data_IF_353636263804
#
_entry.id   IF_353636263804
#
_cell.length_a   1.000
_cell.length_b   1.000
_cell.length_c   1.000
_cell.angle_alpha   90.00
_cell.angle_beta   90.00
_cell.angle_gamma   90.00
#
_symmetry.space_group_name_H-M   'P 1'
#
loop_
_entity.id
_entity.type
_entity.pdbx_description
1 polymer ?
#
# COMPACT_ATOMS: atom_id res chain seq x y z
N UNK A 1 22.92 -11.19 -28.88
CA UNK A 1 22.23 -12.16 -30.25
C UNK A 1 21.77 -11.74 -30.73
N UNK A 2 22.05 -11.64 -32.07
CA UNK A 2 21.61 -11.25 -33.39
C UNK A 2 20.40 -12.21 -33.51
N UNK A 3 19.60 -11.37 -34.76
CA UNK A 3 18.42 -12.06 -35.42
C UNK A 3 19.55 -13.24 -35.99
N UNK A 4 18.24 -14.41 -35.62
CA UNK A 4 18.67 -15.31 -36.72
C UNK A 4 17.88 -16.82 -36.04
N UNK A 5 18.52 -17.88 -36.45
CA UNK A 5 17.28 -18.78 -35.64
C UNK A 5 18.27 -19.68 -34.97
N UNK A 6 17.95 -20.02 -33.64
CA UNK A 6 19.40 -20.23 -32.49
C UNK A 6 18.80 -21.77 -32.24
N UNK A 7 19.26 -22.77 -31.94
CA UNK A 7 18.72 -23.88 -31.28
C UNK A 7 19.61 -23.67 -30.02
N UNK A 8 18.45 -23.90 -28.82
CA UNK A 8 18.84 -23.70 -27.37
C UNK A 8 18.66 -25.21 -26.52
N UNK A 9 19.07 -25.48 -26.23
CA UNK A 9 19.27 -26.72 -25.17
C UNK A 9 18.94 -26.26 -23.69
N UNK A 10 17.78 -26.74 -23.06
CA UNK A 10 18.01 -26.15 -21.68
C UNK A 10 18.09 -27.69 -20.97
N UNK A 11 18.32 -27.34 -19.56
CA UNK A 11 18.42 -28.37 -18.98
C UNK A 11 18.02 -27.91 -17.60
N UNK A 12 16.95 -28.68 -17.25
CA UNK A 12 16.47 -28.02 -15.48
C UNK A 12 16.02 -29.18 -14.58
N UNK A 13 16.74 -28.81 -13.71
CA UNK A 13 16.70 -29.96 -12.46
C UNK A 13 16.09 -29.25 -11.02
N UNK A 14 14.83 -29.80 -11.03
CA UNK A 14 14.51 -29.07 -10.13
C UNK A 14 14.26 -30.21 -8.47
N UNK A 15 14.56 -29.58 -7.17
CA UNK A 15 14.16 -30.49 -6.08
C UNK A 15 13.13 -29.85 -5.52
N UNK A 16 12.21 -30.74 -5.47
CA UNK A 16 10.50 -30.88 -4.97
C UNK A 16 10.22 -30.94 -3.62
N UNK A 17 11.09 -31.60 -2.81
CA UNK A 17 11.12 -32.42 -1.55
C UNK A 17 11.00 -30.76 -1.02
N UNK A 18 9.53 -31.13 0.06
CA UNK A 18 9.64 -30.09 1.39
C UNK A 18 10.32 -29.97 1.98
N UNK A 19 10.70 -28.60 2.11
CA UNK A 19 11.61 -28.34 3.15
C UNK A 19 10.83 -27.27 4.16
N UNK A 20 11.41 -27.10 5.31
CA UNK A 20 11.03 -26.54 6.58
C UNK A 20 11.43 -25.04 6.19
N UNK A 21 10.31 -24.22 6.38
CA UNK A 21 10.65 -22.28 6.24
C UNK A 21 10.68 -21.70 8.29
N UNK A 22 10.94 -21.09 8.68
CA UNK A 22 11.20 -20.83 9.89
C UNK A 22 11.03 -18.96 10.07
N UNK A 23 9.85 -18.45 10.49
CA UNK A 23 9.63 -17.17 10.32
C UNK A 23 10.31 -16.81 11.85
N UNK A 24 10.83 -15.26 12.32
CA UNK A 24 11.57 -15.62 13.54
C UNK A 24 10.19 -13.89 14.47
N UNK A 25 9.56 -14.60 15.03
CA UNK A 25 8.85 -13.45 15.60
C UNK A 25 9.40 -13.17 17.05
N UNK A 26 9.67 -11.45 17.37
CA UNK A 26 10.12 -10.60 18.33
C UNK A 26 9.12 -10.12 18.81
N UNK A 27 8.65 -9.75 20.37
CA UNK A 27 7.79 -8.86 21.20
C UNK A 27 8.14 -8.71 21.92
N UNK A 28 8.14 -7.29 21.82
CA UNK A 28 7.90 -6.18 23.34
C UNK A 28 6.98 -5.92 23.77
N UNK A 29 6.55 -6.23 25.02
CA UNK A 29 5.47 -6.19 25.36
C UNK A 29 4.88 -4.32 25.71
N UNK A 30 3.73 -4.01 25.20
CA UNK A 30 3.39 -2.97 25.79
C UNK A 30 3.08 -2.73 26.96
N UNK A 31 2.57 -1.32 27.87
CA UNK A 31 2.50 -1.29 29.25
C UNK A 31 1.26 -0.97 29.72
N UNK A 32 -0.09 -0.44 28.55
CA UNK A 32 -0.97 0.62 28.73
C UNK A 32 -2.13 -0.08 27.94
N UNK A 33 -1.98 -0.29 27.06
CA UNK A 33 -3.11 -1.09 25.83
C UNK A 33 -1.67 -2.09 25.13
N UNK A 34 -1.62 -3.10 25.94
CA UNK A 34 -0.83 -4.73 25.76
C UNK A 34 -1.45 -5.50 24.89
N UNK A 35 -2.76 -5.23 24.50
CA UNK A 35 -3.50 -5.97 23.17
C UNK A 35 -3.57 -5.42 22.20
N UNK A 36 -2.91 -4.08 22.20
CA UNK A 36 -3.16 -3.45 21.26
C UNK A 36 -1.73 -3.78 19.98
N UNK A 37 -1.57 -3.95 18.96
CA UNK A 37 -0.46 -4.87 18.00
C UNK A 37 -0.06 -3.75 17.12
N UNK A 38 1.34 -3.11 17.12
CA UNK A 38 2.04 -2.78 16.32
C UNK A 38 3.24 -3.46 15.47
N UNK A 39 2.83 -4.03 14.03
CA UNK A 39 3.67 -5.39 13.57
C UNK A 39 4.72 -4.63 12.72
N UNK A 40 5.68 -4.72 12.62
CA UNK A 40 6.94 -4.43 11.34
C UNK A 40 6.96 -6.38 10.78
N UNK A 41 7.34 -5.71 9.66
CA UNK A 41 8.04 -7.55 8.87
C UNK A 41 8.82 -7.00 7.75
N UNK A 42 9.66 -7.60 7.60
CA UNK A 42 10.36 -7.75 6.26
C UNK A 42 10.86 -8.97 6.44
N UNK A 43 11.01 -9.83 5.07
CA UNK A 43 11.20 -11.03 4.63
C UNK A 43 13.06 -11.24 4.83
N UNK A 44 13.68 -12.48 4.93
CA UNK A 44 15.18 -12.96 4.95
C UNK A 44 15.74 -13.88 4.14
N UNK A 45 14.87 -14.67 3.36
CA UNK A 45 15.03 -14.92 2.83
C UNK A 45 15.66 -14.54 1.28
N UNK A 46 16.02 -15.53 0.16
CA UNK A 46 16.32 -14.54 -1.37
C UNK A 46 16.35 -15.53 -2.73
N UNK A 47 16.12 -14.91 -3.45
CA UNK A 47 16.20 -16.21 -4.69
C UNK A 47 17.43 -16.31 -4.84
N UNK A 48 18.95 -15.60 -4.54
CA UNK A 48 20.19 -15.76 -5.14
C UNK A 48 20.58 -15.59 -3.90
N UNK A 49 21.47 -14.28 -3.85
CA UNK A 49 22.87 -13.74 -2.73
C UNK A 49 21.71 -12.72 -1.48
N UNK A 50 20.59 -11.90 -2.49
CA UNK A 50 19.93 -11.14 -1.26
C UNK A 50 20.23 -9.76 -0.44
N UNK A 51 21.69 -9.59 -1.23
CA UNK A 51 21.98 -8.24 -0.38
C UNK A 51 21.30 -7.27 -0.59
N UNK A 52 20.90 -6.66 -1.39
CA UNK A 52 19.27 -5.52 -1.30
C UNK A 52 18.26 -5.69 -1.09
N UNK A 53 17.81 -7.20 -1.89
CA UNK A 53 16.38 -8.04 -1.82
C UNK A 53 16.45 -9.22 -1.06
N UNK A 54 16.02 -9.48 0.60
CA UNK A 54 15.95 -8.24 1.28
C UNK A 54 16.89 -7.85 2.84
N UNK A 55 18.11 -8.38 2.77
CA UNK A 55 18.89 -8.05 3.27
C UNK A 55 18.92 -6.63 3.77
N UNK A 56 19.20 -5.33 3.14
CA UNK A 56 19.46 -4.47 3.28
C UNK A 56 18.19 -3.66 4.32
N UNK A 57 16.59 -4.35 3.60
CA UNK A 57 15.91 -4.04 4.77
C UNK A 57 15.67 -4.65 6.30
N UNK A 58 16.22 -5.93 5.86
CA UNK A 58 16.07 -7.02 7.34
C UNK A 58 17.33 -6.34 8.34
N UNK A 59 18.51 -5.65 7.26
CA UNK A 59 19.01 -5.21 8.63
C UNK A 59 18.62 -3.72 8.96
N UNK A 60 18.06 -2.95 8.19
CA UNK A 60 17.53 -2.06 8.71
C UNK A 60 16.34 -2.65 10.55
N UNK A 61 15.69 -3.02 10.00
CA UNK A 61 14.64 -3.76 11.00
C UNK A 61 15.43 -4.39 12.06
N UNK A 62 16.61 -5.24 12.02
CA UNK A 62 17.22 -5.60 13.29
C UNK A 62 17.65 -4.33 14.09
N UNK A 63 18.81 -3.64 12.91
CA UNK A 63 18.83 -2.32 13.89
C UNK A 63 17.37 -1.18 14.59
N UNK A 64 16.68 -1.28 14.40
CA UNK A 64 15.26 -0.71 14.94
C UNK A 64 15.18 -1.37 15.96
N UNK A 65 14.71 -3.03 15.95
CA UNK A 65 14.72 -3.52 17.07
C UNK A 65 15.76 -3.96 18.21
N UNK A 66 16.75 -3.75 17.88
CA UNK A 66 18.16 -3.42 18.05
C UNK A 66 18.16 -2.18 19.65
N UNK A 67 17.69 -1.23 18.77
CA UNK A 67 17.74 0.37 19.33
C UNK A 67 16.49 -0.01 20.48
N UNK A 68 14.93 -0.77 19.91
CA UNK A 68 13.91 -0.63 20.78
C UNK A 68 14.20 -1.04 22.20
N UNK A 69 15.09 -2.58 22.21
CA UNK A 69 15.56 -3.35 22.69
C UNK A 69 16.52 -2.63 23.80
N UNK A 70 17.35 -1.59 23.42
CA UNK A 70 17.83 -0.47 24.18
C UNK A 70 17.74 0.42 25.43
N UNK A 71 16.36 0.89 24.15
CA UNK A 71 15.50 2.10 24.54
C UNK A 71 14.65 0.88 26.30
N UNK A 72 14.18 0.00 25.99
CA UNK A 72 13.62 -0.56 26.85
C UNK A 72 14.66 -0.87 27.92
N UNK A 73 15.73 -1.78 27.82
CA UNK A 73 16.66 -1.67 29.07
C UNK A 73 16.82 -0.39 30.17
N UNK A 74 16.70 0.76 29.62
CA UNK A 74 16.96 1.76 29.97
C UNK A 74 15.58 2.43 30.37
N UNK A 75 14.61 1.66 30.88
CA UNK A 75 13.60 1.99 31.59
C UNK A 75 12.05 2.82 30.20
N UNK A 76 12.48 2.91 29.26
CA UNK A 76 11.23 2.62 28.26
C UNK A 76 10.50 1.55 27.75
N UNK A 77 8.74 2.10 28.22
CA UNK A 77 8.46 0.62 27.66
C UNK A 77 7.43 1.53 26.84
N UNK A 78 7.15 0.40 25.16
CA UNK A 78 6.30 1.02 24.95
C UNK A 78 4.69 1.11 25.39
N UNK A 79 3.51 1.74 24.87
CA UNK A 79 2.26 2.05 25.37
C UNK A 79 1.58 0.48 25.05
N UNK A 80 1.32 0.32 23.49
CA UNK A 80 1.31 -0.70 23.07
C UNK A 80 2.34 -1.77 22.55
N UNK A 81 1.75 -3.04 22.37
CA UNK A 81 2.64 -4.23 21.75
C UNK A 81 3.34 -3.73 20.75
N UNK A 82 5.01 -3.95 20.39
CA UNK A 82 5.67 -4.21 19.30
C UNK A 82 5.82 -5.56 18.79
N UNK A 83 5.23 -5.76 17.53
CA UNK A 83 5.76 -7.12 17.29
C UNK A 83 6.85 -6.96 15.98
N UNK A 84 7.76 -8.16 16.09
CA UNK A 84 8.88 -7.62 14.82
C UNK A 84 9.35 -8.58 14.47
N UNK A 85 8.76 -9.08 12.98
CA UNK A 85 8.27 -10.33 12.22
C UNK A 85 9.75 -10.24 10.94
N UNK A 86 10.50 -11.57 11.09
CA UNK A 86 11.25 -11.88 9.84
C UNK A 86 10.79 -12.83 9.35
N UNK A 87 10.38 -12.86 7.66
CA UNK A 87 9.36 -13.28 7.18
C UNK A 87 10.73 -14.82 6.57
N UNK A 88 10.04 -15.64 6.47
CA UNK A 88 10.89 -16.91 5.39
C UNK A 88 9.33 -17.27 4.54
N UNK A 89 10.48 -17.77 3.10
CA UNK A 89 9.72 -17.73 2.06
C UNK A 89 8.61 -16.94 1.38
N UNK A 90 9.04 -15.88 1.00
CA UNK A 90 8.34 -15.05 1.04
C UNK A 90 8.62 -14.70 -0.77
N UNK A 91 9.58 -15.08 -1.76
CA UNK A 91 10.25 -15.16 -2.73
C UNK A 91 9.63 -16.14 -3.82
N UNK A 92 9.22 -17.65 -2.65
CA UNK A 92 8.42 -18.72 -3.27
C UNK A 92 6.79 -18.23 -3.64
N UNK A 93 6.07 -16.98 -3.01
CA UNK A 93 4.78 -16.90 -2.69
C UNK A 93 4.22 -16.29 -1.78
N UNK A 94 4.81 -15.86 -0.54
CA UNK A 94 4.93 -15.28 0.57
C UNK A 94 4.16 -15.94 1.93
N UNK A 95 5.28 -17.03 1.23
CA UNK A 95 4.89 -17.97 2.35
C UNK A 95 4.12 -17.93 4.25
N UNK A 96 5.30 -17.42 4.80
CA UNK A 96 5.57 -17.41 6.00
C UNK A 96 4.40 -16.30 6.42
N UNK A 97 4.58 -15.41 5.74
CA UNK A 97 3.55 -14.19 6.06
C UNK A 97 2.33 -14.57 6.19
N UNK A 98 1.62 -15.59 4.83
CA UNK A 98 0.30 -15.58 4.52
C UNK A 98 -0.11 -16.60 5.79
N UNK A 99 0.95 -17.99 5.44
CA UNK A 99 0.22 -18.85 7.09
C UNK A 99 0.49 -18.31 8.29
N UNK A 100 0.81 -17.29 8.52
CA UNK A 100 1.29 -16.47 10.25
C UNK A 100 0.04 -15.90 9.68
N UNK A 101 -0.46 -15.09 9.04
CA UNK A 101 -1.89 -14.20 8.99
C UNK A 101 -3.06 -14.76 9.25
N UNK A 102 -3.23 -15.65 7.88
CA UNK A 102 -4.30 -16.76 8.06
C UNK A 102 -4.90 -17.50 9.43
N UNK A 103 -3.35 -17.88 9.98
CA UNK A 103 -3.69 -18.62 11.29
C UNK A 103 -3.98 -17.89 12.49
N UNK A 104 -3.19 -16.41 12.73
CA UNK A 104 -3.74 -15.65 13.33
C UNK A 104 -4.49 -14.23 13.06
N UNK A 105 -5.90 -14.74 12.34
CA UNK A 105 -6.44 -13.93 11.36
C UNK A 105 -7.43 -12.83 12.44
N UNK A 106 -7.89 -14.33 13.28
CA UNK A 106 -8.78 -13.55 14.52
C UNK A 106 -8.17 -12.31 15.36
N UNK A 107 -7.12 -12.64 15.94
CA UNK A 107 -6.45 -11.96 16.91
C UNK A 107 -6.21 -10.87 16.19
N UNK A 108 -5.26 -11.29 14.51
CA UNK A 108 -4.85 -9.40 14.05
C UNK A 108 -6.19 -8.72 13.85
N UNK A 109 -7.21 -9.23 13.24
CA UNK A 109 -8.39 -8.69 13.49
C UNK A 109 -9.07 -7.23 14.51
N UNK A 110 -8.82 -8.36 15.86
CA UNK A 110 -9.01 -7.82 16.62
C UNK A 110 -8.48 -6.59 17.64
N UNK A 111 -6.75 -7.28 17.75
CA UNK A 111 -5.94 -6.06 17.78
C UNK A 111 -4.64 -5.48 17.29
N UNK A 112 -4.60 -5.77 15.90
CA UNK A 112 -3.57 -5.15 14.94
C UNK A 112 -3.46 -3.74 14.59
N UNK A 113 -3.08 -2.98 14.92
CA UNK A 113 -3.02 -1.08 14.57
C UNK A 113 -2.87 -0.87 13.29
N UNK A 114 -1.30 -1.75 12.90
CA UNK A 114 -0.77 -0.84 11.77
C UNK A 114 0.09 -2.13 11.06
N UNK A 115 0.28 -2.37 10.37
CA UNK A 115 1.80 -3.43 9.53
C UNK A 115 2.03 -2.89 9.04
N UNK A 116 3.85 -2.15 9.09
CA UNK A 116 4.91 -1.72 8.33
C UNK A 116 5.72 -2.75 7.99
N UNK A 117 5.97 -2.65 6.58
CA UNK A 117 6.23 -3.52 5.98
C UNK A 117 8.23 -2.78 5.60
N UNK A 118 8.91 -3.44 5.41
CA UNK A 118 9.87 -2.82 4.23
C UNK A 118 10.65 -4.40 3.88
N UNK A 119 11.29 -4.30 2.64
CA UNK A 119 12.04 -5.40 1.82
C UNK A 119 12.94 -5.09 1.44
N UNK A 120 13.49 -4.57 0.31
CA UNK A 120 14.53 -3.98 -0.38
C UNK A 120 14.60 -2.58 -0.33
N UNK A 121 16.09 -1.99 -0.45
CA UNK A 121 16.42 -0.68 0.43
C UNK A 121 17.37 -0.36 -0.02
N UNK A 122 17.06 0.79 -0.63
CA UNK A 122 18.59 1.14 -1.79
C UNK A 122 18.91 2.37 -1.68
N UNK A 123 19.67 3.57 -2.75
CA UNK A 123 19.92 4.64 -2.93
C UNK A 123 18.57 5.49 -3.18
N UNK A 124 18.55 6.77 -2.74
CA UNK A 124 17.82 7.43 -3.37
C UNK A 124 16.40 8.36 -2.33
N UNK A 125 15.19 8.73 -2.95
CA UNK A 125 14.32 8.94 -2.06
C UNK A 125 13.52 8.25 -1.22
N UNK A 126 12.79 8.50 -0.12
CA UNK A 126 11.64 7.99 0.32
C UNK A 126 10.30 7.44 -0.72
N UNK A 127 10.51 6.00 -0.87
CA UNK A 127 9.25 5.32 -1.75
C UNK A 127 8.64 4.96 -0.68
N UNK A 128 7.16 5.12 -0.58
CA UNK A 128 6.18 5.13 0.77
C UNK A 128 4.74 4.79 -0.44
N UNK A 129 4.48 3.25 -0.15
CA UNK A 129 2.99 2.66 -0.44
C UNK A 129 2.36 2.61 1.03
N UNK A 130 0.87 2.58 1.01
CA UNK A 130 0.13 1.31 1.76
C UNK A 130 -1.41 2.31 1.58
N UNK A 131 -1.89 2.00 3.01
CA UNK A 131 -3.37 2.54 3.47
C UNK A 131 -3.38 3.90 3.09
N UNK A 132 -3.59 4.54 2.47
CA UNK A 132 -4.04 6.25 2.96
C UNK A 132 -4.65 6.87 4.12
N UNK A 133 -5.20 5.80 4.75
CA UNK A 133 -5.52 6.19 6.55
C UNK A 133 -4.33 7.29 7.14
N UNK A 134 -3.17 6.11 6.60
CA UNK A 134 -1.63 6.67 7.50
C UNK A 134 -0.99 7.65 6.42
N UNK A 135 -1.69 8.45 5.33
CA UNK A 135 -0.76 9.45 4.82
C UNK A 135 -0.38 10.12 5.49
N UNK A 136 -1.09 11.06 6.33
CA UNK A 136 -0.69 12.22 6.81
C UNK A 136 -0.02 11.59 8.46
N UNK A 137 0.14 10.64 8.92
CA UNK A 137 1.14 10.29 9.79
C UNK A 137 2.37 9.59 9.36
N UNK A 138 2.03 9.10 8.24
CA UNK A 138 4.21 9.14 7.63
C UNK A 138 4.65 10.09 6.82
N UNK A 139 3.51 11.29 6.71
CA UNK A 139 4.51 12.74 6.35
C UNK A 139 5.05 13.40 7.53
N UNK A 140 3.79 13.07 8.96
CA UNK A 140 4.85 13.59 9.87
C UNK A 140 5.91 13.14 10.36
N UNK A 141 5.92 11.80 10.04
CA UNK A 141 7.30 11.26 10.36
C UNK A 141 8.53 11.43 9.04
N UNK A 142 8.21 11.75 8.17
CA UNK A 142 9.38 12.09 7.14
C UNK A 142 9.49 13.34 6.89
N UNK A 143 9.37 14.54 7.95
CA UNK A 143 9.45 15.63 8.26
C UNK A 143 10.27 15.74 9.21
N UNK A 144 11.01 14.90 10.18
CA UNK A 144 12.04 14.82 11.54
C UNK A 144 13.40 13.93 10.95
N UNK A 145 13.13 13.09 9.44
CA UNK A 145 13.86 12.40 9.39
C UNK A 145 14.58 13.44 8.62
N UNK A 146 16.13 13.41 8.53
CA UNK A 146 16.99 14.27 7.76
C UNK A 146 17.30 13.43 6.50
N UNK A 147 16.92 13.86 5.24
CA UNK A 147 18.24 12.89 4.03
C UNK A 147 19.31 12.94 3.96
N UNK A 148 20.40 11.83 3.85
CA UNK A 148 21.57 11.36 4.34
C UNK A 148 22.45 12.47 3.40
N UNK A 149 22.00 12.74 2.23
CA UNK A 149 22.62 12.93 1.13
C UNK A 149 22.31 14.70 1.47
N UNK A 150 21.31 14.89 0.91
CA UNK A 150 20.65 16.65 1.20
C UNK A 150 20.23 17.37 2.35
N UNK A 151 20.32 17.02 3.28
CA UNK A 151 20.26 17.55 4.81
C UNK A 151 19.16 18.04 4.77
N UNK A 152 18.02 17.84 3.87
CA UNK A 152 16.51 18.38 3.85
C UNK A 152 15.88 17.63 5.02
N UNK A 153 14.59 17.45 5.31
CA UNK A 153 13.75 16.52 5.49
C UNK A 153 13.74 15.33 4.71
N UNK A 154 13.14 14.02 4.66
CA UNK A 154 13.24 12.94 3.91
C UNK A 154 11.67 13.15 2.97
N UNK A 155 11.04 14.01 3.97
CA UNK A 155 9.47 14.39 3.44
C UNK A 155 9.74 15.98 2.14
N UNK A 156 10.42 16.81 2.70
CA UNK A 156 10.87 17.67 1.50
C UNK A 156 11.61 17.36 0.43
N UNK A 157 12.73 16.48 0.32
CA UNK A 157 13.59 16.01 -0.64
C UNK A 157 12.13 15.10 -1.62
N UNK A 158 11.01 14.10 -0.96
CA UNK A 158 10.38 13.04 -1.97
C UNK A 158 9.45 14.36 -2.23
N UNK A 159 9.15 15.10 -1.81
CA UNK A 159 8.10 15.92 -2.13
C UNK A 159 8.82 16.79 -3.79
N UNK A 160 9.61 17.21 -3.40
CA UNK A 160 10.24 18.04 -4.75
C UNK A 160 10.25 16.95 -5.74
N UNK A 161 11.38 15.85 -5.44
CA UNK A 161 11.02 14.80 -6.50
C UNK A 161 9.87 14.19 -6.95
N UNK A 162 8.53 13.86 -5.97
CA UNK A 162 7.55 14.14 -7.22
C UNK A 162 7.08 15.39 -7.84
N UNK A 163 7.00 16.69 -7.25
CA UNK A 163 6.91 17.85 -8.65
C UNK A 163 7.76 17.99 -9.53
N UNK A 164 9.05 17.37 -9.45
CA UNK A 164 9.96 17.27 -10.85
C UNK A 164 9.37 15.78 -11.67
N UNK A 165 8.88 15.14 -11.40
CA UNK A 165 8.59 14.02 -11.80
C UNK A 165 6.94 14.63 -12.19
N UNK A 166 6.27 15.31 -11.87
CA UNK A 166 5.12 15.38 -12.45
C UNK A 166 5.28 15.57 -13.93
N UNK A 167 4.28 14.77 -14.63
CA UNK A 167 3.87 14.56 -16.32
C UNK A 167 3.35 15.99 -16.56
N UNK A 168 2.84 17.32 -15.89
CA UNK A 168 2.24 18.27 -16.42
C UNK A 168 2.67 19.66 -15.46
N UNK A 169 2.21 20.46 -16.06
CA UNK A 169 2.03 21.90 -14.55
C UNK A 169 0.76 21.66 -14.05
N UNK A 170 -0.22 20.77 -14.80
CA UNK A 170 -1.34 21.22 -13.42
C UNK A 170 -1.11 20.52 -12.44
N UNK A 171 -0.70 19.15 -12.57
CA UNK A 171 0.04 18.14 -11.50
C UNK A 171 1.28 18.68 -10.64
N UNK A 172 1.70 19.63 -11.18
CA UNK A 172 2.75 20.62 -10.29
C UNK A 172 2.40 21.20 -9.34
N UNK A 173 1.65 22.03 -9.39
CA UNK A 173 0.55 22.59 -9.51
C UNK A 173 -0.03 22.72 -8.17
N UNK A 174 -0.82 21.38 -8.47
CA UNK A 174 -1.61 20.35 -6.99
C UNK A 174 -0.43 19.65 -6.41
N UNK A 175 0.72 19.27 -6.55
CA UNK A 175 1.39 18.75 -5.46
C UNK A 175 1.90 19.84 -4.91
N UNK A 176 2.39 20.95 -5.26
CA UNK A 176 2.78 22.42 -4.16
C UNK A 176 1.79 22.63 -3.69
N UNK A 177 0.63 22.58 -3.54
CA UNK A 177 -0.20 22.72 -2.66
C UNK A 177 -0.40 21.64 -1.23
N UNK A 178 -0.25 20.53 -1.53
CA UNK A 178 0.01 19.62 -0.44
C UNK A 178 0.65 19.78 0.61
N UNK A 179 -0.02 19.31 1.83
CA UNK A 179 1.05 19.07 2.69
C UNK A 179 1.38 17.87 3.23
N UNK A 180 0.96 16.92 2.43
CA UNK A 180 1.64 15.11 2.64
C UNK A 180 2.29 14.32 1.26
N UNK A 181 2.75 13.62 1.96
CA UNK A 181 3.34 12.75 0.48
C UNK A 181 2.14 11.95 0.15
N UNK A 182 1.81 11.90 -1.15
CA UNK A 182 0.72 10.56 -1.50
C UNK A 182 1.25 9.36 -1.21
N UNK A 183 0.31 8.61 -0.57
CA UNK A 183 0.52 7.18 -0.61
C UNK A 183 0.41 6.00 -1.72
N UNK A 184 1.45 5.65 -2.33
CA UNK A 184 0.62 4.61 -3.65
C UNK A 184 0.19 3.82 -2.78
N UNK A 185 -0.67 3.27 -3.81
CA UNK A 185 -1.87 1.98 -3.63
C UNK A 185 -0.81 0.92 -3.63
N UNK A 186 -0.87 -0.11 -2.55
CA UNK A 186 0.26 -1.34 -2.72
C UNK A 186 -0.96 -2.60 -3.55
N UNK A 187 0.01 -3.43 -4.22
CA UNK A 187 -0.75 -4.74 -4.97
C UNK A 187 -0.61 -6.15 -4.13
N UNK A 188 0.55 -6.03 -4.75
CA UNK A 188 0.90 -7.37 -4.26
C UNK A 188 2.81 -7.20 -4.44
N UNK A 189 3.56 -8.30 -4.13
CA UNK A 189 4.68 -8.37 -4.41
C UNK A 189 6.05 -8.22 -2.90
N UNK A 190 5.16 -7.47 -2.09
CA UNK A 190 6.04 -8.23 -0.39
C UNK A 190 4.95 -8.47 0.48
N UNK A 191 5.76 -9.22 2.11
CA UNK A 191 4.83 -9.40 3.03
C UNK A 191 3.57 -8.42 3.59
N UNK A 192 2.85 -7.03 2.66
CA UNK A 192 1.76 -6.17 3.12
C UNK A 192 0.92 -6.96 3.05
N UNK A 193 0.67 -7.84 1.70
CA UNK A 193 -0.60 -8.44 0.90
C UNK A 193 -1.43 -9.04 2.10
N UNK A 194 -0.91 -10.06 2.67
CA UNK A 194 -1.75 -10.84 3.62
C UNK A 194 -2.23 -10.08 4.21
N UNK A 195 -2.12 -8.98 5.38
CA UNK A 195 -2.09 -8.06 6.08
C UNK A 195 -2.81 -6.79 5.44
N UNK A 196 -3.16 -6.66 4.04
CA UNK A 196 -3.77 -5.27 3.43
C UNK A 196 -5.19 -6.04 2.93
N UNK A 197 -4.46 -7.36 2.02
CA UNK A 197 -5.77 -7.59 0.90
C UNK A 197 -6.58 -9.17 1.32
N UNK A 198 -6.29 -10.00 2.65
CA UNK A 198 -6.63 -10.88 3.39
C UNK A 198 -7.32 -10.09 4.72
N UNK A 199 -6.19 -9.51 5.98
CA UNK A 199 -6.91 -9.13 7.24
C UNK A 199 -7.66 -7.62 7.33
N UNK A 200 -7.23 -7.22 6.12
CA UNK A 200 -8.10 -5.75 6.22
C UNK A 200 -7.26 -4.74 7.13
N UNK A 201 -6.28 -4.59 7.30
CA UNK A 201 -4.96 -3.99 8.23
C UNK A 201 -4.38 -2.89 7.76
N UNK A 202 -4.42 -1.50 8.53
CA UNK A 202 -4.21 -0.12 7.86
C UNK A 202 -2.35 -0.86 7.74
N UNK A 203 -1.61 -0.44 6.47
CA UNK A 203 -0.53 -1.10 5.70
C UNK A 203 -0.06 0.23 5.86
N UNK A 204 1.53 0.06 5.91
CA UNK A 204 2.63 0.76 5.18
C UNK A 204 3.87 0.11 4.68
N UNK A 205 3.98 0.16 3.49
CA UNK A 205 5.70 -0.15 3.26
C UNK A 205 6.31 0.88 2.72
N UNK A 206 7.86 0.66 3.34
CA UNK A 206 9.08 2.03 3.45
C UNK A 206 9.79 1.62 2.66
N UNK A 207 10.66 1.65 1.92
CA UNK A 207 12.23 2.36 1.38
C UNK A 207 12.62 3.21 0.51
N UNK A 208 13.95 3.23 0.42
CA UNK A 208 14.70 4.38 -0.22
C UNK A 208 14.80 3.67 -1.48
N UNK A 209 15.05 4.25 -2.58
CA UNK A 209 14.73 3.95 -3.99
C UNK A 209 15.29 4.92 -5.05
N UNK A 210 15.41 4.45 -6.34
CA UNK A 210 14.64 5.27 -7.36
C UNK A 210 16.08 6.72 -7.83
N UNK A 211 17.29 6.90 -7.06
CA UNK A 211 18.67 6.78 -7.63
C UNK A 211 19.59 6.24 -8.91
N UNK A 212 19.50 5.14 -8.35
CA UNK A 212 20.22 4.39 -9.67
C UNK A 212 18.90 3.02 -9.99
N UNK A 213 18.87 3.13 -11.33
CA UNK A 213 18.89 2.19 -11.87
C UNK A 213 19.42 0.67 -11.47
N UNK A 214 19.06 -0.43 -10.55
CA UNK A 214 19.89 -1.48 -10.07
C UNK A 214 19.24 -2.91 -10.90
N UNK A 215 20.21 -2.38 -11.98
CA UNK A 215 19.75 -4.33 -12.95
C UNK A 215 20.09 -5.67 -12.01
N UNK A 216 20.01 -6.02 -10.91
CA UNK A 216 20.63 -7.37 -9.86
C UNK A 216 19.68 -7.48 -9.45
N UNK A 217 18.99 -7.01 -9.35
CA UNK A 217 17.20 -7.43 -8.75
C UNK A 217 16.79 -8.94 -8.94
N UNK A 218 16.95 -9.90 -8.02
CA UNK A 218 16.76 -11.44 -8.19
C UNK A 218 17.46 -11.92 -9.20
N UNK A 219 18.98 -11.61 -9.37
CA UNK A 219 19.98 -12.06 -10.21
C UNK A 219 21.33 -13.10 -9.44
N UNK A 220 22.36 -12.89 -9.58
CA UNK A 220 22.86 -14.03 -8.71
C UNK A 220 24.21 -12.18 -8.58
N UNK A 221 23.78 -10.99 -9.03
CA UNK A 221 24.46 -10.00 -8.82
C UNK A 221 24.10 -8.76 -7.82
N UNK A 222 22.81 -9.33 -7.13
CA UNK A 222 22.23 -9.07 -6.17
C UNK A 222 23.01 -9.65 -4.70
N UNK A 223 24.57 -8.99 -4.83
CA UNK A 223 25.60 -9.48 -3.86
C UNK A 223 26.04 -8.42 -2.89
N UNK A 224 26.64 -8.71 -1.63
CA UNK A 224 27.12 -7.89 -1.07
C UNK A 224 28.64 -6.97 -1.73
N UNK A 225 29.13 -6.90 -2.50
CA UNK A 225 30.24 -6.40 -3.25
C UNK A 225 29.73 -5.47 -3.98
N UNK A 226 28.40 -5.84 -5.13
CA UNK A 226 27.42 -5.12 -5.67
C UNK A 226 26.92 -3.93 -4.31
N UNK A 227 25.75 -4.35 -4.03
CA UNK A 227 25.49 -3.37 -2.73
C UNK A 227 26.54 -2.30 -2.17
N UNK A 228 27.60 -2.24 -1.61
CA UNK A 228 28.30 -1.91 -0.58
C UNK A 228 29.13 -1.25 -2.01
N UNK A 229 29.31 -1.39 -3.09
CA UNK A 229 29.94 -0.31 -3.80
C UNK A 229 29.31 0.42 -4.60
N UNK A 230 28.14 0.06 -5.41
CA UNK A 230 27.72 0.54 -6.24
C UNK A 230 25.74 1.43 -5.48
N UNK A 231 25.81 1.08 -4.60
CA UNK A 231 24.03 0.70 -4.10
C UNK A 231 24.29 1.96 -2.69
N UNK A 232 24.16 1.20 -1.37
CA UNK A 232 24.21 2.08 -0.01
C UNK A 232 25.73 2.04 0.65
N UNK A 233 26.91 2.48 -0.11
CA UNK A 233 28.21 1.83 0.23
C UNK A 233 28.60 2.83 1.58
N UNK A 234 27.83 3.13 1.94
CA UNK A 234 28.41 3.88 3.57
C UNK A 234 26.69 3.48 4.53
N UNK A 235 26.25 2.46 3.63
CA UNK A 235 25.41 2.43 4.42
C UNK A 235 23.99 3.17 5.63
N UNK A 236 23.99 4.56 4.86
CA UNK A 236 23.58 5.40 5.18
C UNK A 236 22.04 5.63 4.99
N UNK A 237 21.43 4.88 4.00
CA UNK A 237 20.22 4.93 3.36
C UNK A 237 19.71 3.72 4.04
N UNK A 238 20.32 2.63 4.39
CA UNK A 238 19.72 1.54 5.79
C UNK A 238 20.05 1.97 6.87
N UNK A 239 20.26 3.15 7.25
CA UNK A 239 20.18 4.39 8.59
C UNK A 239 18.93 4.86 8.50
N UNK A 240 18.72 5.41 7.04
CA UNK A 240 17.91 6.59 7.17
C UNK A 240 16.23 5.54 7.09
N UNK A 241 16.18 4.55 6.70
CA UNK A 241 15.04 3.19 6.44
C UNK A 241 14.85 3.31 7.72
N UNK A 242 16.08 2.87 8.68
CA UNK A 242 15.63 2.53 10.14
C UNK A 242 15.07 3.15 11.09
N UNK A 243 15.67 5.00 10.80
CA UNK A 243 15.09 5.85 11.49
C UNK A 243 13.72 6.18 11.06
N UNK A 244 13.37 5.65 9.75
CA UNK A 244 11.68 6.34 9.24
C UNK A 244 10.85 5.52 9.71
N UNK A 245 11.57 4.30 9.86
CA UNK A 245 10.19 3.01 10.23
C UNK A 245 10.42 2.91 11.52
N UNK A 246 11.61 3.18 12.08
CA UNK A 246 11.99 2.92 13.68
C UNK A 246 10.55 4.36 14.14
N UNK A 247 11.10 5.70 13.63
CA UNK A 247 9.95 6.67 14.04
C UNK A 247 8.48 6.33 14.08
N UNK A 248 8.19 5.55 12.96
CA UNK A 248 7.17 5.30 12.89
C UNK A 248 6.60 4.39 13.80
N UNK A 249 7.03 3.34 14.51
CA UNK A 249 6.90 1.78 14.47
C UNK A 249 6.53 2.74 16.50
N UNK A 250 7.29 3.70 16.59
CA UNK A 250 7.31 4.19 18.46
C UNK A 250 6.32 5.07 18.38
N UNK A 251 6.09 5.96 17.35
CA UNK A 251 4.85 6.90 17.47
C UNK A 251 3.84 5.70 17.31
N UNK A 252 3.30 4.64 16.58
CA UNK A 252 2.07 4.02 16.97
C UNK A 252 2.05 3.50 17.96
N UNK A 253 3.26 3.04 18.69
CA UNK A 253 3.37 2.45 20.15
C UNK A 253 3.01 3.32 20.92
N UNK A 254 3.28 3.93 21.06
CA UNK A 254 3.17 5.98 22.02
C UNK A 254 1.86 6.61 21.63
N UNK A 255 1.29 6.57 20.97
CA UNK A 255 0.31 7.50 20.59
C UNK A 255 -1.37 7.12 21.81
N UNK A 256 -1.34 7.80 22.32
CA UNK A 256 -2.79 7.71 22.31
C UNK A 256 -3.94 7.32 21.95
N UNK A 257 -4.41 8.53 20.79
CA UNK A 257 -5.16 7.85 19.52
C UNK A 257 -4.47 7.60 18.49
N UNK A 258 -5.37 6.40 18.03
CA UNK A 258 -4.26 5.92 16.49
C UNK A 258 -4.02 6.93 16.20
N UNK A 259 -3.21 7.10 15.19
CA UNK A 259 -2.96 8.06 14.69
C UNK A 259 -3.01 8.37 13.19
N UNK A 260 -4.39 7.77 12.94
CA UNK A 260 -5.44 8.05 11.01
C UNK A 260 -6.14 9.16 11.04
N UNK A 261 -6.08 9.29 9.52
CA UNK A 261 -7.11 10.34 9.07
C UNK A 261 -7.30 9.43 7.27
N UNK A 262 -9.20 9.99 7.63
CA UNK A 262 -9.26 9.14 6.69
C UNK A 262 -9.85 10.07 5.50
N UNK A 263 -9.46 11.13 5.63
CA UNK A 263 -10.05 12.17 4.40
C UNK A 263 -8.97 12.11 3.14
N UNK A 264 -7.37 11.39 3.34
CA UNK A 264 -6.64 10.97 2.14
C UNK A 264 -6.71 9.29 1.98
N UNK A 265 -7.58 8.81 2.69
CA UNK A 265 -8.01 7.61 2.11
C UNK A 265 -9.72 7.96 1.22
N UNK A 266 -10.78 8.77 1.37
CA UNK A 266 -11.18 9.52 0.57
C UNK A 266 -11.24 9.76 -0.78
N UNK A 267 -10.04 10.65 -0.86
CA UNK A 267 -9.42 11.54 -1.90
C UNK A 267 -8.99 10.19 -2.75
N UNK A 268 -8.49 9.38 -2.45
CA UNK A 268 -7.84 8.52 -2.84
C UNK A 268 -8.85 7.35 -3.56
N UNK A 269 -10.23 6.96 -3.11
CA UNK A 269 -11.33 6.33 -3.91
C UNK A 269 -11.62 7.12 -4.31
N UNK A 270 -12.23 8.28 -4.10
CA UNK A 270 -12.82 8.91 -5.25
C UNK A 270 -12.20 9.25 -6.82
N UNK A 271 -10.87 9.13 -6.73
CA UNK A 271 -9.89 9.36 -7.42
C UNK A 271 -10.19 7.77 -8.40
N UNK A 272 -10.05 6.59 -7.48
CA UNK A 272 -9.44 5.76 -8.43
C UNK A 272 -11.11 5.67 -9.12
N UNK A 273 -12.50 5.57 -8.48
CA UNK A 273 -14.03 6.03 -9.12
C UNK A 273 -13.76 6.53 -10.68
N UNK A 274 -13.22 8.14 -10.23
CA UNK A 274 -13.32 8.76 -11.42
C UNK A 274 -12.27 7.45 -12.74
N UNK A 275 -11.31 7.35 -12.12
CA UNK A 275 -10.42 6.63 -13.29
C UNK A 275 -11.07 5.75 -13.82
N UNK A 276 -12.11 4.86 -13.35
CA UNK A 276 -12.80 3.47 -13.73
C UNK A 276 -14.08 4.56 -14.75
N UNK A 277 -14.72 5.52 -14.34
CA UNK A 277 -15.27 6.26 -15.27
C UNK A 277 -14.78 6.75 -17.05
N UNK A 278 -13.18 7.21 -16.76
CA UNK A 278 -12.30 7.74 -17.88
C UNK A 278 -11.93 6.06 -18.78
N UNK A 279 -11.75 5.33 -18.10
CA UNK A 279 -11.34 4.05 -18.73
C UNK A 279 -12.37 3.46 -19.05
N UNK A 280 -13.69 3.82 -19.32
CA UNK A 280 -14.72 3.60 -19.41
C UNK A 280 -15.60 3.97 -20.44
N UNK A 281 -15.21 5.38 -20.54
CA UNK A 281 -15.51 6.37 -21.65
C UNK A 281 -14.47 6.58 -23.01
N UNK A 282 -12.67 6.22 -22.05
CA UNK A 282 -11.78 6.19 -23.31
C UNK A 282 -12.00 4.41 -23.97
N UNK A 283 -12.81 4.04 -23.89
CA UNK A 283 -12.99 2.59 -24.15
C UNK A 283 -14.00 3.05 -24.95
N UNK A 284 -15.28 3.27 -24.89
CA UNK A 284 -16.06 3.63 -25.82
C UNK A 284 -15.96 4.84 -26.81
N UNK A 285 -14.55 5.58 -26.75
CA UNK A 285 -14.38 5.94 -27.69
C UNK A 285 -13.35 5.43 -28.71
N UNK A 286 -12.20 4.78 -28.53
CA UNK A 286 -11.56 3.84 -28.86
C UNK A 286 -12.47 3.14 -29.61
N UNK A 287 -13.60 2.36 -29.61
CA UNK A 287 -13.89 1.44 -30.24
C UNK A 287 -14.85 1.86 -31.18
N UNK A 288 -15.37 3.15 -30.80
CA UNK A 288 -16.46 3.94 -31.95
C UNK A 288 -15.73 4.47 -32.77
N UNK A 289 -14.34 5.13 -32.86
CA UNK A 289 -13.46 5.31 -33.96
C UNK A 289 -13.10 4.17 -34.62
N UNK A 290 -12.51 2.89 -34.02
CA UNK A 290 -12.42 2.13 -34.52
C UNK A 290 -13.06 1.66 -35.48
N UNK A 291 -14.35 1.56 -34.85
CA UNK A 291 -15.38 1.00 -35.96
C UNK A 291 -15.83 1.59 -37.37
N UNK A 292 -15.69 2.97 -37.07
CA UNK A 292 -15.48 4.28 -38.18
C UNK A 292 -14.32 4.28 -39.15
N UNK A 293 -13.41 4.18 -38.63
CA UNK A 293 -12.13 3.89 -39.38
C UNK A 293 -12.56 2.22 -40.03
N UNK A 294 -13.04 1.51 -39.54
CA UNK A 294 -13.39 -0.24 -40.33
C UNK A 294 -14.11 0.48 -41.64
N UNK A 295 -15.30 0.91 -41.44
CA UNK A 295 -16.58 1.08 -42.00
C UNK A 295 -16.00 2.18 -43.44
N UNK A 296 -14.98 3.05 -42.94
CA UNK A 296 -14.56 4.23 -44.06
C UNK A 296 -13.73 3.77 -44.87
N UNK A 297 -13.02 2.36 -44.32
CA UNK A 297 -11.81 1.59 -45.29
C UNK A 297 -10.07 1.97 -44.97
N UNK A 298 -10.14 2.44 -44.12
CA UNK A 298 -8.82 3.24 -43.72
C UNK A 298 -7.64 2.51 -43.34
N UNK A 299 -7.91 1.40 -42.61
CA UNK A 299 -7.02 0.53 -42.89
C UNK A 299 -6.64 -0.17 -43.90
N UNK A 300 -7.54 -0.24 -45.11
CA UNK A 300 -6.89 -0.67 -46.58
C UNK A 300 -6.45 0.48 -47.00
N UNK A 301 -6.86 1.31 -46.86
CA UNK A 301 -6.51 2.61 -48.00
C UNK A 301 -4.56 3.07 -47.25
N UNK A 302 -4.23 2.82 -46.03
CA UNK A 302 -2.84 3.01 -45.66
C UNK A 302 -2.01 1.77 -45.17
N UNK A 303 -2.44 0.37 -46.10
CA UNK A 303 -1.85 -0.47 -45.91
C UNK A 303 -0.93 -0.77 -47.07
N UNK A 304 0.18 -1.13 -47.03
CA UNK A 304 1.35 -1.34 -48.05
C UNK A 304 0.60 -2.85 -48.81
N UNK A 305 0.16 -3.06 -50.22
CA UNK A 305 -0.69 -3.65 -50.84
C UNK A 305 1.02 -4.89 -50.96
N UNK A 306 1.64 -4.69 -50.98
CA UNK A 306 3.17 -5.68 -51.32
C UNK A 306 3.81 -6.28 -49.78
N UNK A 307 2.87 -5.92 -48.55
CA UNK A 307 2.92 -6.40 -47.28
C UNK A 307 1.65 -6.26 -46.52
N UNK A 308 0.63 -6.67 -47.15
CA UNK A 308 -0.92 -6.68 -46.49
C UNK A 308 -0.81 -7.03 -44.88
N UNK A 309 -1.36 -6.17 -44.22
CA UNK A 309 -1.98 -6.60 -42.68
C UNK A 309 -3.60 -6.40 -42.85
N UNK A 310 -4.06 -7.60 -41.61
CA UNK A 310 -5.36 -7.74 -41.78
C UNK A 310 -5.81 -6.52 -41.10
N UNK A 311 -6.93 -5.91 -41.50
CA UNK A 311 -7.49 -4.95 -40.38
C UNK A 311 -8.09 -5.53 -38.92
N UNK A 312 -8.17 -4.62 -37.91
CA UNK A 312 -8.51 -5.51 -36.38
C UNK A 312 -9.84 -5.07 -36.47
N UNK A 313 -9.99 -6.58 -36.12
CA UNK A 313 -12.09 -7.03 -35.65
C UNK A 313 -12.48 -5.50 -35.24
N UNK A 314 -13.62 -5.50 -35.70
CA UNK A 314 -15.15 -4.93 -34.92
C UNK A 314 -14.95 -4.89 -33.37
N UNK A 315 -15.16 -3.91 -32.74
CA UNK A 315 -15.48 -4.53 -31.41
C UNK A 315 -16.38 -4.06 -31.11
N UNK A 316 -17.31 -4.37 -29.82
CA UNK A 316 -18.18 -4.21 -29.27
C UNK A 316 -18.35 -2.68 -28.49
N UNK A 317 -19.05 -1.46 -28.72
CA UNK A 317 -18.87 -0.70 -28.26
C UNK A 317 -19.32 -0.60 -26.56
N UNK A 318 -18.77 -0.38 -25.59
CA UNK A 318 -18.85 -0.88 -24.27
C UNK A 318 -20.73 -0.27 -23.67
N UNK A 319 -21.34 -0.96 -23.20
CA UNK A 319 -22.53 0.06 -22.66
C UNK A 319 -22.32 0.83 -21.61
N UNK A 320 -23.28 1.69 -20.89
CA UNK A 320 -22.94 2.42 -19.87
C UNK A 320 -23.22 1.42 -19.11
N UNK A 321 -22.20 1.79 -18.23
CA UNK A 321 -21.67 0.92 -16.09
C UNK A 321 -22.57 2.62 -15.15
N UNK A 322 -23.78 1.89 -14.66
CA UNK A 322 -24.14 3.01 -13.72
C UNK A 322 -23.43 2.87 -12.31
N UNK A 323 -22.31 4.08 -12.14
CA UNK A 323 -21.49 4.19 -11.08
C UNK A 323 -21.90 5.26 -9.90
N UNK A 324 -23.22 5.25 -9.89
CA UNK A 324 -23.97 6.31 -9.35
C UNK A 324 -24.14 6.03 -7.62
N UNK A 325 -24.23 4.31 -7.61
CA UNK A 325 -24.28 3.32 -6.22
C UNK A 325 -22.70 4.11 -5.64
N UNK A 326 -21.69 4.25 -6.27
CA UNK A 326 -20.15 4.08 -5.68
C UNK A 326 -20.34 5.58 -5.42
N UNK A 327 -20.61 6.63 -6.48
CA UNK A 327 -20.25 7.81 -6.08
C UNK A 327 -20.82 8.51 -4.75
N UNK A 328 -22.24 7.93 -4.67
CA UNK A 328 -23.22 8.17 -3.14
C UNK A 328 -22.36 7.60 -2.22
N UNK A 329 -22.25 6.74 -2.19
CA UNK A 329 -21.10 6.06 -1.19
C UNK A 329 -19.73 6.75 -1.20
N UNK A 330 -19.25 7.24 -2.26
CA UNK A 330 -17.81 8.21 -1.84
C UNK A 330 -17.94 9.37 -1.06
N UNK A 331 -19.41 10.03 -1.79
CA UNK A 331 -20.08 11.54 -1.25
C UNK A 331 -20.27 11.55 0.20
N UNK A 332 -20.61 10.01 0.69
CA UNK A 332 -20.90 10.05 2.21
C UNK A 332 -19.76 9.59 2.98
N UNK A 333 -18.58 8.77 2.55
CA UNK A 333 -17.32 8.58 2.93
C UNK A 333 -16.18 9.97 3.53
N UNK A 334 -16.29 11.09 2.16
CA UNK A 334 -16.02 12.14 2.44
C UNK A 334 -16.73 12.69 3.50
N UNK A 335 -17.74 13.14 3.32
CA UNK A 335 -18.39 13.85 4.34
C UNK A 335 -18.00 13.11 5.88
N UNK A 336 -18.47 11.95 6.06
CA UNK A 336 -17.17 10.85 7.51
C UNK A 336 -15.82 11.85 7.50
N UNK A 337 -15.59 11.60 6.68
CA UNK A 337 -13.89 11.63 6.61
C UNK A 337 -13.87 12.86 7.31
N UNK A 338 -14.22 13.88 6.11
CA UNK A 338 -14.25 15.71 7.01
C UNK A 338 -14.42 15.50 8.07
N UNK A 339 -15.92 15.11 8.55
CA UNK A 339 -16.06 15.35 10.02
C UNK A 339 -15.20 14.56 11.32
N UNK A 340 -14.71 13.47 10.80
CA UNK A 340 -13.78 12.86 11.87
C UNK A 340 -11.95 13.88 11.70
N UNK A 341 -11.57 13.83 9.95
CA UNK A 341 -10.80 15.15 10.24
C UNK A 341 -10.82 16.64 10.86
N UNK A 342 -11.92 17.20 11.42
CA UNK A 342 -12.53 18.28 11.81
C UNK A 342 -12.41 17.82 13.50
N UNK A 343 -12.65 17.22 13.62
CA UNK A 343 -12.60 17.06 15.45
C UNK A 343 -11.19 16.40 15.63
N UNK A 344 -10.02 16.08 15.03
CA UNK A 344 -9.34 15.61 15.04
C UNK A 344 -8.35 16.70 15.11
N UNK A 345 -8.45 18.03 14.47
CA UNK A 345 -7.89 19.43 13.95
C UNK A 345 -8.02 20.23 15.26
N UNK A 346 -9.52 20.02 15.88
CA UNK A 346 -9.79 20.60 17.13
C UNK A 346 -9.26 19.81 18.12
N UNK A 347 -9.03 18.75 18.00
CA UNK A 347 -8.16 18.51 19.59
C UNK A 347 -6.78 18.80 19.57
N UNK A 348 -5.95 18.69 18.16
CA UNK A 348 -4.85 19.29 18.03
C UNK A 348 -4.40 20.71 18.36
N UNK A 349 -5.36 21.46 17.70
CA UNK A 349 -5.55 22.66 18.49
C UNK A 349 -5.41 23.31 20.17
N UNK A 350 -6.19 21.96 20.43
CA UNK A 350 -6.30 22.50 21.93
C UNK A 350 -4.97 22.15 22.77
N UNK A 351 -3.86 21.87 21.89
CA UNK A 351 -2.64 20.59 23.02
C UNK A 351 -3.11 19.28 22.74
N UNK A 352 -3.81 18.79 22.15
CA UNK A 352 -4.24 17.24 22.89
C UNK A 352 -4.35 16.94 24.25
N UNK A 353 -5.54 17.37 25.20
CA UNK A 353 -5.41 17.42 26.24
C UNK A 353 -6.23 15.90 26.35
N UNK A 354 -5.28 15.15 27.67
CA UNK A 354 -5.79 13.72 28.06
C UNK A 354 -7.54 13.24 28.07
N UNK A 355 -7.62 12.58 27.23
CA UNK A 355 -9.20 11.86 27.32
C UNK A 355 -9.43 11.15 28.30
N UNK A 356 -10.37 10.94 28.58
CA UNK A 356 -11.24 9.59 29.45
C UNK A 356 -10.74 8.28 29.11
N UNK A 357 -9.75 7.57 29.90
CA UNK A 357 -9.28 6.19 29.38
C UNK A 357 -10.18 5.18 28.73
N UNK A 358 -11.14 5.00 29.77
CA UNK A 358 -12.47 4.15 28.84
C UNK A 358 -13.23 5.14 27.65
N UNK A 359 -13.19 6.50 27.22
CA UNK A 359 -13.14 6.51 26.22
C UNK A 359 -12.70 7.07 24.78
N UNK A 360 -11.58 6.95 25.58
CA UNK A 360 -10.31 6.72 24.46
C UNK A 360 -10.06 5.33 23.87
N UNK A 361 -10.35 4.26 24.63
CA UNK A 361 -10.40 3.17 24.64
C UNK A 361 -11.25 2.47 23.95
N UNK A 362 -12.54 3.45 23.95
CA UNK A 362 -13.43 3.11 22.68
C UNK A 362 -13.34 3.77 21.68
N UNK A 363 -12.69 5.21 21.37
CA UNK A 363 -12.26 5.35 20.04
C UNK A 363 -11.32 5.21 19.26
N UNK A 364 -10.55 4.23 19.96
CA UNK A 364 -9.13 3.80 19.36
C UNK A 364 -9.79 1.96 19.27
N UNK A 365 -10.77 1.91 19.65
CA UNK A 365 -11.48 0.48 19.15
C UNK A 365 -12.30 0.37 17.92
N UNK A 366 -12.84 1.87 17.82
CA UNK A 366 -13.87 2.21 16.65
C UNK A 366 -12.85 2.21 15.21
N UNK A 367 -12.01 3.03 15.68
CA UNK A 367 -11.07 3.23 14.31
C UNK A 367 -10.11 2.11 14.15
N UNK A 368 -9.58 1.17 14.99
CA UNK A 368 -9.14 -0.05 14.42
C UNK A 368 -10.25 -1.05 13.33
N UNK A 369 -11.18 -0.42 13.21
CA UNK A 369 -12.45 -1.60 12.79
C UNK A 369 -12.57 -1.04 11.35
N UNK A 370 -12.11 0.52 11.02
CA UNK A 370 -12.44 1.03 10.10
C UNK A 370 -11.97 0.22 8.44
N UNK A 371 -10.58 0.23 9.01
CA UNK A 371 -9.66 -0.38 7.56
C UNK A 371 -10.73 -2.05 7.38
N UNK A 372 -11.34 -2.40 8.20
CA UNK A 372 -11.97 -4.27 8.22
C UNK A 372 -13.17 -3.78 7.50
N UNK A 373 -13.86 -2.60 7.60
CA UNK A 373 -14.85 -2.51 6.86
C UNK A 373 -14.72 -2.34 5.08
N UNK A 374 -13.85 -2.23 4.14
CA UNK A 374 -13.17 -2.53 3.43
C UNK A 374 -13.38 -3.86 2.81
N UNK A 375 -13.48 -5.21 3.71
CA UNK A 375 -13.24 -6.25 3.26
C UNK A 375 -14.48 -6.88 3.05
N UNK A 376 -14.73 -7.66 1.66
CA UNK A 376 -15.89 -8.46 1.30
C UNK A 376 -15.49 -9.76 1.50
N UNK A 377 -16.36 -10.77 2.22
CA UNK A 377 -15.71 -12.02 3.29
C UNK A 377 -16.11 -13.05 1.43
N UNK A 378 -16.46 -12.74 0.71
CA UNK A 378 -16.65 -13.22 -0.82
C UNK A 378 -15.48 -13.46 -1.36
N UNK A 379 -14.40 -12.30 -1.21
CA UNK A 379 -13.40 -11.98 -1.62
C UNK A 379 -13.47 -11.33 -3.28
N UNK A 380 -12.43 -10.98 -4.22
CA UNK A 380 -12.62 -10.84 -5.38
C UNK A 380 -12.98 -11.42 -6.39
N UNK A 381 -13.66 -11.47 -7.17
CA UNK A 381 -14.23 -12.08 -8.58
C UNK A 381 -13.12 -13.52 -9.14
N UNK A 382 -13.27 -14.43 -9.10
CA UNK A 382 -12.44 -15.39 -9.37
C UNK A 382 -11.33 -15.70 -8.10
N UNK A 383 -11.06 -14.82 -7.33
CA UNK A 383 -9.86 -14.49 -6.29
C UNK A 383 -10.03 -14.61 -4.83
N UNK A 384 -10.95 -15.64 -4.32
CA UNK A 384 -12.03 -15.23 -3.54
C UNK A 384 -10.67 -15.20 -1.98
N UNK A 385 -9.70 -15.03 -2.04
CA UNK A 385 -8.71 -15.11 -0.95
C UNK A 385 -8.41 -13.70 -0.74
N UNK A 386 -8.24 -12.42 -2.11
CA UNK A 386 -8.29 -11.14 -2.27
C UNK A 386 -9.42 -10.95 -1.54
N UNK A 387 -10.05 -10.31 -0.01
CA UNK A 387 -11.16 -9.75 0.57
C UNK A 387 -11.47 -8.22 0.31
N UNK A 388 -10.16 -7.73 0.33
CA UNK A 388 -9.74 -6.10 0.11
C UNK A 388 -10.48 -5.56 -1.09
N UNK A 389 -11.64 -4.87 -0.81
CA UNK A 389 -12.51 -4.44 -2.28
C UNK A 389 -11.84 -3.00 -2.78
N UNK A 390 -11.05 -2.21 -2.41
CA UNK A 390 -10.42 -1.29 -2.76
C UNK A 390 -8.66 -0.96 -3.12
N UNK A 391 -7.99 -2.24 -2.34
CA UNK A 391 -6.14 -2.46 -2.65
C UNK A 391 -6.50 -3.93 -2.96
N UNK A 392 -5.94 -4.22 -4.17
CA UNK A 392 -5.50 -5.34 -4.42
C UNK A 392 -4.71 -5.61 -6.04
N UNK A 393 -3.54 -6.66 -5.41
CA UNK A 393 -3.21 -6.67 -7.37
C UNK A 393 -3.93 -6.94 -8.38
N UNK A 394 -3.96 -6.29 -9.46
CA UNK A 394 -4.53 -6.93 -10.88
C UNK A 394 -4.03 -8.49 -11.34
N UNK A 395 -4.85 -9.42 -11.68
CA UNK A 395 -5.20 -10.65 -12.20
C UNK A 395 -3.66 -11.03 -12.85
N UNK A 396 -3.39 -9.89 -13.70
CA UNK A 396 -2.41 -10.17 -14.48
C UNK A 396 -1.18 -9.01 -14.68
N UNK A 397 -0.89 -8.35 -13.58
CA UNK A 397 -0.37 -6.98 -13.48
C UNK A 397 1.03 -7.39 -12.45
N UNK A 398 1.26 -8.77 -12.32
CA UNK A 398 2.76 -8.75 -11.14
C UNK A 398 2.06 -7.91 -10.36
N UNK A 399 3.28 -7.04 -9.73
CA UNK A 399 3.12 -6.74 -8.25
C UNK A 399 2.14 -5.14 -8.31
N UNK A 400 1.90 -4.54 -9.49
CA UNK A 400 1.20 -3.71 -9.76
C UNK A 400 -0.23 -3.33 -8.91
N UNK A 401 -0.87 -2.32 -8.30
CA UNK A 401 -1.82 -2.37 -7.43
C UNK A 401 -3.16 -1.85 -8.53
N UNK A 402 -3.86 -2.58 -8.65
CA UNK A 402 -5.16 -2.55 -9.15
C UNK A 402 -6.19 -1.93 -8.56
N UNK A 403 -6.66 -0.69 -7.72
CA UNK A 403 -7.77 -0.13 -6.79
C UNK A 403 -9.05 -0.60 -7.50
N UNK A 404 -9.93 -0.86 -6.67
CA UNK A 404 -11.48 -1.51 -7.09
C UNK A 404 -11.10 -2.26 -7.72
N UNK A 405 -10.75 -3.40 -7.62
CA UNK A 405 -10.04 -4.67 -8.62
C UNK A 405 -11.46 -4.82 -9.04
N UNK A 406 -12.75 -5.30 -8.40
CA UNK A 406 -13.66 -6.09 -9.15
C UNK A 406 -14.39 -5.45 -10.25
N UNK A 407 -14.41 -4.28 -10.04
CA UNK A 407 -14.66 -3.60 -11.28
C UNK A 407 -13.87 -3.66 -12.45
N UNK A 408 -12.74 -3.24 -12.16
CA UNK A 408 -11.27 -2.26 -13.19
C UNK A 408 -11.08 -3.92 -14.03
N UNK A 409 -11.30 -5.36 -13.43
CA UNK A 409 -10.84 -6.53 -14.08
C UNK A 409 -11.61 -6.96 -15.45
N UNK A 410 -12.80 -6.96 -14.54
CA UNK A 410 -13.92 -6.52 -15.65
C UNK A 410 -14.48 -6.12 -16.81
N UNK A 411 -14.51 -4.41 -16.55
CA UNK A 411 -14.02 -3.75 -17.79
C UNK A 411 -12.82 -3.99 -18.62
N UNK A 412 -11.67 -4.16 -17.87
CA UNK A 412 -10.25 -4.72 -18.83
C UNK A 412 -10.36 -6.42 -19.87
N UNK A 413 -11.06 -7.05 -19.18
CA UNK A 413 -11.44 -8.14 -19.82
C UNK A 413 -13.06 -8.31 -20.78
N UNK A 414 -13.44 -6.53 -20.99
CA UNK A 414 -14.59 -6.71 -21.77
C UNK A 414 -15.60 -7.41 -21.31
N UNK A 415 -15.92 -7.72 -19.86
CA UNK A 415 -17.18 -7.93 -19.38
C UNK A 415 -17.85 -7.11 -18.34
N UNK A 416 -18.65 -6.09 -19.11
CA UNK A 416 -19.30 -5.24 -19.15
C UNK A 416 -20.43 -5.06 -17.88
N UNK A 417 -21.03 -5.80 -18.42
CA UNK A 417 -22.61 -6.46 -17.08
C UNK A 417 -22.01 -6.82 -15.70
N UNK A 418 -20.69 -7.63 -15.99
CA UNK A 418 -20.13 -8.02 -14.55
C UNK A 418 -19.63 -7.13 -13.60
N UNK A 419 -18.82 -6.59 -14.65
CA UNK A 419 -18.27 -5.03 -14.11
C UNK A 419 -19.20 -4.10 -13.86
N UNK A 420 -20.82 -4.17 -13.84
CA UNK A 420 -21.29 -3.10 -13.22
C UNK A 420 -22.16 -3.75 -12.01
N UNK A 421 -22.39 -5.26 -12.25
CA UNK A 421 -22.50 -6.09 -11.12
C UNK A 421 -21.83 -6.31 -9.51
N UNK A 422 -20.91 -5.26 -9.98
CA UNK A 422 -19.71 -5.51 -9.13
C UNK A 422 -19.96 -3.74 -8.34
N UNK A 423 -20.29 -2.99 -9.02
CA UNK A 423 -20.62 -1.13 -8.16
C UNK A 423 -21.52 -1.68 -7.29
N UNK A 424 -22.65 -2.24 -7.13
CA UNK A 424 -23.10 -2.52 -6.12
C UNK A 424 -22.69 -3.36 -4.34
N UNK A 425 -21.21 -4.15 -4.53
CA UNK A 425 -20.63 -4.56 -4.00
C UNK A 425 -19.67 -3.42 -3.24
N UNK A 426 -18.58 -3.13 -3.91
CA UNK A 426 -17.95 -2.01 -4.02
C UNK A 426 -18.57 -0.84 -2.95
N UNK A 427 -19.93 -0.14 -3.93
CA UNK A 427 -20.92 0.49 -2.32
C UNK A 427 -20.61 0.49 -1.22
N UNK A 428 -21.35 -0.76 -1.05
CA UNK A 428 -21.31 -1.18 0.16
C UNK A 428 -20.50 -1.18 1.48
N UNK A 429 -19.27 -1.42 0.90
CA UNK A 429 -18.26 -1.36 1.36
C UNK A 429 -17.29 -0.08 1.98
N UNK A 430 -18.06 1.14 0.98
CA UNK A 430 -17.16 2.27 1.10
C UNK A 430 -18.58 2.63 2.17
N UNK A 431 -19.73 2.25 2.13
CA UNK A 431 -20.73 2.87 2.96
C UNK A 431 -20.76 2.60 4.51
N UNK A 432 -20.11 1.09 4.55
CA UNK A 432 -19.98 0.47 5.26
C UNK A 432 -18.69 1.31 6.47
N UNK A 433 -17.71 1.53 5.92
CA UNK A 433 -16.47 2.45 6.03
C UNK A 433 -17.18 3.61 6.65
N UNK A 434 -17.65 4.70 5.47
CA UNK A 434 -18.22 5.85 6.08
C UNK A 434 -19.14 6.32 7.04
N UNK A 435 -19.79 5.05 7.83
CA UNK A 435 -20.37 4.54 9.07
C UNK A 435 -19.60 4.36 9.71
N UNK A 436 -18.63 3.58 9.68
CA UNK A 436 -18.03 3.03 10.82
C UNK A 436 -16.51 4.20 11.16
N UNK A 437 -16.70 5.46 10.30
CA UNK A 437 -15.84 6.36 10.75
C UNK A 437 -17.15 8.04 11.53
N UNK A 438 -17.95 7.62 11.08
CA UNK A 438 -18.74 8.32 12.06
C UNK A 438 -18.89 8.19 13.28
N UNK A 439 -19.58 6.88 13.11
CA UNK A 439 -19.81 5.79 14.49
C UNK A 439 -17.95 6.57 15.50
N UNK A 440 -16.75 6.52 14.96
CA UNK A 440 -15.31 7.16 15.58
C UNK A 440 -15.52 8.30 16.02
N UNK A 441 -15.77 9.34 14.87
CA UNK A 441 -15.92 11.02 15.13
C UNK A 441 -17.03 11.14 16.44
N UNK A 442 -18.26 10.48 15.81
CA UNK A 442 -19.06 10.68 17.38
C UNK A 442 -18.51 10.46 18.80
N UNK A 443 -18.02 9.24 18.65
CA UNK A 443 -17.23 8.55 20.29
C UNK A 443 -15.72 9.34 20.63
N UNK A 444 -15.29 10.02 19.65
CA UNK A 444 -14.08 10.97 19.60
C UNK A 444 -14.75 12.30 20.47
N UNK A 445 -15.65 13.17 19.50
CA UNK A 445 -16.59 14.35 19.79
C UNK A 445 -16.69 14.00 21.06
N UNK A 446 -17.54 13.17 21.86
CA UNK A 446 -17.85 12.53 23.01
C UNK A 446 -17.03 12.89 24.28
N UNK A 447 -15.77 11.82 23.59
CA UNK A 447 -14.82 11.91 24.37
C UNK A 447 -13.75 13.22 25.29
N UNK A 448 -13.85 14.48 23.85
CA UNK A 448 -13.09 15.26 23.84
C UNK A 448 -14.66 16.43 25.20
N UNK A 449 -15.94 16.44 24.54
CA UNK A 449 -16.25 17.06 25.58
C UNK A 449 -16.50 16.61 27.03
N UNK A 450 -16.05 15.04 27.37
CA UNK A 450 -16.33 14.61 28.54
C UNK A 450 -14.63 14.98 29.00
N UNK A 451 -13.72 15.45 28.44
CA UNK A 451 -12.48 15.10 29.11
C UNK A 451 -12.03 17.21 29.38
N UNK A 452 -12.99 17.98 28.95
CA UNK A 452 -13.01 19.34 29.53
C UNK A 452 -14.16 19.45 30.86
#
# INVERSE_FOLDING_TARGET
>A
VGPGAAKVHLEVASNWDSKPIYDVIATLKGAVAADQWVIRGNHHDAWVNGAEDPISGQAAMLEEARVMGQLHRRGWVPARTIIYCAWDGEEPGLLGSVEWVETHLAELQKHAIAYVNSDGNDRGYLSAGGTQDLQNFVSGVAREVQDPETKMSVFARSHLVAIARAKDAEERADLRKRNDLILEALGDGSDFTAFQDFAGISTLDLSFADEEDGDQYHSIYDDFYWYTHFVDTDFVYGRALSQTAGSAIMRLADADLVPVDYAPQAEAIAKYESELEKLLKDKQDEFTERNLELKEGVFVATNDPRHPLLPPPAEVVPPYINFAPMKNAIDTLSKSSERFSAALAAYRSKGSPALPATSLATVNADLLKVSRLFLNQRGLPERPWFKNQIYAPGAYTGYGAKPIAAVREYMDQKKWREAEGQVPQVSQVIEAAAAGIDQAAADFERAMANGT
#
